data_IF_408554171968
#
_entry.id   IF_408554171968
#
_cell.length_a   1.000
_cell.length_b   1.000
_cell.length_c   1.000
_cell.angle_alpha   90.00
_cell.angle_beta   90.00
_cell.angle_gamma   90.00
#
_symmetry.space_group_name_H-M   'P 1'
#
loop_
_entity.id
_entity.type
_entity.pdbx_description
1 polymer ?
#
# COMPACT_ATOMS: atom_id res chain seq x y z
N UNK A 1 -15.04 23.24 7.28
CA UNK A 1 -14.24 22.25 6.11
C UNK A 1 -12.98 21.62 6.58
N UNK A 2 -12.74 20.35 5.92
CA UNK A 2 -11.71 19.35 6.52
C UNK A 2 -10.72 19.24 5.66
N UNK A 3 -9.58 19.65 6.03
CA UNK A 3 -8.44 19.66 5.69
C UNK A 3 -7.81 18.35 5.70
N UNK A 4 -8.61 18.09 4.63
CA UNK A 4 -7.99 16.14 3.61
C UNK A 4 -6.96 16.63 2.70
N UNK A 5 -5.74 16.54 4.20
CA UNK A 5 -4.44 15.84 3.60
C UNK A 5 -4.21 14.99 2.43
N UNK A 6 -4.05 15.22 1.46
CA UNK A 6 -4.11 14.72 -0.13
C UNK A 6 -2.26 14.26 -0.03
N UNK A 7 -1.70 13.35 0.19
CA UNK A 7 -0.65 13.01 0.33
C UNK A 7 0.25 12.19 -0.95
N UNK A 8 -1.05 11.33 -1.95
CA UNK A 8 -0.77 10.71 -2.74
C UNK A 8 0.85 10.02 -2.66
N UNK A 9 1.24 10.87 -3.82
CA UNK A 9 3.12 10.52 -4.05
C UNK A 9 3.91 10.33 -3.40
N UNK A 10 3.58 11.65 -1.99
CA UNK A 10 4.52 12.42 -1.23
C UNK A 10 4.05 11.99 -0.32
N UNK A 11 3.85 10.82 -0.09
CA UNK A 11 3.55 9.76 1.11
C UNK A 11 4.77 8.94 1.33
N UNK A 12 5.64 8.60 0.61
CA UNK A 12 6.68 7.91 0.39
C UNK A 12 7.94 8.41 0.81
N UNK A 13 7.97 9.51 0.44
CA UNK A 13 9.29 10.33 0.30
C UNK A 13 9.34 10.71 2.07
N UNK A 14 7.74 11.32 2.26
CA UNK A 14 7.68 11.77 3.61
C UNK A 14 8.06 10.56 4.98
N UNK A 15 7.75 8.99 4.01
CA UNK A 15 7.99 7.74 5.35
C UNK A 15 9.62 7.48 4.86
N UNK A 16 10.31 8.29 4.16
CA UNK A 16 11.89 7.75 3.79
C UNK A 16 12.35 8.42 5.00
N UNK A 17 12.01 10.16 5.08
CA UNK A 17 12.63 11.09 5.74
C UNK A 17 12.30 10.79 7.45
N UNK A 18 10.70 10.34 7.43
CA UNK A 18 10.91 10.00 9.03
C UNK A 18 11.82 8.70 9.31
N UNK A 19 11.89 7.52 8.53
CA UNK A 19 12.65 6.19 8.98
C UNK A 19 14.36 7.02 8.94
N UNK A 20 14.55 7.59 7.84
CA UNK A 20 16.19 8.53 7.88
C UNK A 20 16.57 8.88 9.50
N UNK A 21 15.47 10.18 9.81
CA UNK A 21 15.28 10.71 11.17
C UNK A 21 15.39 9.97 12.26
N UNK A 22 14.69 8.69 11.97
CA UNK A 22 14.77 7.51 13.20
C UNK A 22 15.85 7.01 13.25
N UNK A 23 16.46 6.51 12.50
CA UNK A 23 17.53 5.50 12.06
C UNK A 23 17.43 3.89 12.09
N UNK A 24 15.91 3.85 11.32
CA UNK A 24 15.48 3.21 11.26
C UNK A 24 15.32 2.22 9.63
N UNK A 25 15.10 1.20 8.89
CA UNK A 25 15.02 1.11 7.80
C UNK A 25 13.51 1.46 7.50
N UNK A 26 14.02 1.93 5.73
CA UNK A 26 12.67 2.51 5.32
C UNK A 26 11.67 0.88 5.26
N UNK A 27 10.57 1.65 4.40
CA UNK A 27 9.62 0.55 4.24
C UNK A 27 9.87 -0.27 2.82
N UNK A 28 9.93 -2.03 2.70
CA UNK A 28 10.73 -2.50 1.51
C UNK A 28 9.46 -2.37 0.26
N UNK A 29 10.20 -2.26 -0.61
CA UNK A 29 9.49 -1.66 -1.74
C UNK A 29 8.21 -2.47 -2.56
N UNK A 30 7.91 -3.92 -1.56
CA UNK A 30 6.68 -4.53 -1.50
C UNK A 30 5.74 -3.82 -0.96
N UNK A 31 5.93 -3.38 0.13
CA UNK A 31 4.94 -2.31 0.64
C UNK A 31 4.20 -1.65 -0.12
N UNK A 32 4.56 -0.72 -1.01
CA UNK A 32 4.60 0.13 -2.03
C UNK A 32 3.54 -0.60 -2.88
N UNK A 33 4.17 -1.51 -3.71
CA UNK A 33 3.57 -2.23 -4.86
C UNK A 33 2.32 -2.70 -4.22
N UNK A 34 1.77 -3.12 -3.00
CA UNK A 34 0.81 -3.91 -2.68
C UNK A 34 -0.36 -2.54 -2.03
N UNK A 35 0.14 -1.34 -1.83
CA UNK A 35 -0.39 -0.30 -1.84
C UNK A 35 -1.13 0.29 -2.80
N UNK A 36 -0.10 0.35 -3.87
CA UNK A 36 -0.42 0.73 -5.59
C UNK A 36 -1.24 -0.03 -5.46
N UNK A 37 -1.33 -1.72 -6.13
CA UNK A 37 -2.50 -2.34 -6.54
C UNK A 37 -3.47 -2.27 -6.09
N UNK A 38 -3.62 -2.00 -4.42
CA UNK A 38 -4.96 -2.32 -3.33
C UNK A 38 -5.63 -0.62 -4.33
N UNK A 39 -4.99 0.44 -4.19
CA UNK A 39 -5.96 1.34 -4.92
C UNK A 39 -6.17 1.28 -6.10
N UNK A 40 -5.30 0.64 -7.28
CA UNK A 40 -5.94 0.34 -8.49
C UNK A 40 -7.44 -0.47 -8.54
N UNK A 41 -7.40 -1.31 -7.44
CA UNK A 41 -8.32 -2.35 -7.23
C UNK A 41 -9.70 -1.56 -6.77
N UNK A 42 -9.16 -0.74 -5.72
CA UNK A 42 -10.27 0.14 -5.48
C UNK A 42 -11.30 0.91 -6.47
N UNK A 43 -10.22 1.46 -7.06
CA UNK A 43 -10.90 2.57 -8.30
C UNK A 43 -11.85 2.03 -9.18
N UNK A 44 -11.27 0.31 -9.30
CA UNK A 44 -12.05 -0.22 -10.44
C UNK A 44 -13.13 -0.80 -9.96
N UNK A 45 -13.24 -1.49 -8.34
CA UNK A 45 -14.38 -1.86 -8.32
C UNK A 45 -14.34 -1.83 -6.63
N UNK A 46 -14.98 -0.62 -5.84
CA UNK A 46 -14.88 -0.14 -4.88
C UNK A 46 -15.79 -1.03 -4.14
N UNK A 47 -16.77 -2.10 -3.98
CA UNK A 47 -17.28 -2.54 -3.55
C UNK A 47 -16.90 -4.13 -2.79
N UNK A 48 -15.59 -4.47 -3.54
CA UNK A 48 -15.34 -6.11 -4.17
C UNK A 48 -13.79 -5.84 -3.48
N UNK A 49 -13.02 -5.27 -3.63
CA UNK A 49 -11.71 -4.70 -3.60
C UNK A 49 -11.24 -4.97 -2.17
N UNK A 50 -11.82 -5.31 -1.17
CA UNK A 50 -11.17 -5.66 0.08
C UNK A 50 -11.18 -7.55 0.00
N UNK A 51 -11.87 -8.27 -0.81
CA UNK A 51 -11.63 -9.45 -1.01
C UNK A 51 -10.06 -10.12 -1.62
N UNK A 52 -9.24 -9.00 -2.22
CA UNK A 52 -8.05 -9.46 -2.11
C UNK A 52 -7.00 -10.18 -1.05
N UNK A 53 -6.71 -11.27 -1.20
CA UNK A 53 -5.71 -11.48 0.02
C UNK A 53 -4.02 -10.90 -1.08
N UNK A 54 -3.29 -10.82 0.05
CA UNK A 54 -1.78 -10.28 -0.03
C UNK A 54 -0.86 -11.18 1.22
N UNK A 55 0.11 -11.58 -0.40
CA UNK A 55 1.08 -12.39 0.76
C UNK A 55 2.40 -12.48 0.06
N UNK A 56 3.08 -11.63 0.61
CA UNK A 56 4.17 -11.08 0.75
C UNK A 56 5.45 -12.62 0.48
N UNK A 57 6.27 -12.30 -0.39
CA UNK A 57 7.29 -13.45 -0.62
C UNK A 57 8.56 -12.83 -0.07
N UNK A 58 9.16 -11.63 -0.87
CA UNK A 58 10.21 -11.22 -0.33
C UNK A 58 9.90 -9.94 -0.05
N UNK A 59 11.50 -9.05 -0.39
CA UNK A 59 11.34 -7.51 0.01
C UNK A 59 10.58 -6.98 -1.32
N UNK A 60 10.34 -7.08 -2.52
CA UNK A 60 10.27 -7.05 -4.01
C UNK A 60 9.03 -7.68 -4.38
N UNK A 61 8.40 -8.56 -3.81
CA UNK A 61 7.54 -9.35 -4.32
C UNK A 61 6.19 -9.67 -3.61
N UNK A 62 5.01 -9.78 -4.24
CA UNK A 62 3.50 -10.22 -3.33
C UNK A 62 3.02 -11.53 -4.24
N UNK A 63 2.25 -12.30 -3.64
CA UNK A 63 1.26 -12.82 -4.06
C UNK A 63 -0.21 -12.46 -3.60
N UNK A 64 -0.80 -12.15 -5.18
CA UNK A 64 -2.39 -11.61 -4.92
C UNK A 64 -3.50 -13.06 -5.09
N UNK A 65 -4.85 -13.08 -4.48
CA UNK A 65 -5.41 -13.95 -4.47
C UNK A 65 -6.77 -13.30 -4.06
N UNK A 66 -7.62 -14.18 -4.80
CA UNK A 66 -9.27 -13.64 -4.69
C UNK A 66 -10.06 -14.48 -3.91
N UNK A 67 -10.53 -13.97 -2.83
CA UNK A 67 -11.48 -14.95 -2.34
C UNK A 67 -12.32 -14.13 -1.38
N UNK A 68 -13.70 -14.32 -2.26
CA UNK A 68 -14.99 -13.74 -1.63
C UNK A 68 -15.33 -14.44 -0.18
N UNK A 69 -15.40 -13.93 0.85
CA UNK A 69 -15.90 -14.61 2.34
C UNK A 69 -17.11 -15.31 1.84
N UNK A 70 -17.18 -16.24 1.77
CA UNK A 70 -18.83 -16.64 1.66
C UNK A 70 -19.94 -16.57 2.55
#
# INVERSE_FOLDING_TARGET
MRHIIKMKDRQWAYYDELAATANVPSFPPVIRKIWEHVNEMRETDFTTYKNYQYRIIDKENFKVSYSKLC
#
